data_IF_465064386992
#
_entry.id   IF_465064386992
#
_cell.length_a   1.000
_cell.length_b   1.000
_cell.length_c   1.000
_cell.angle_alpha   90.00
_cell.angle_beta   90.00
_cell.angle_gamma   90.00
#
_symmetry.space_group_name_H-M   'P 1'
#
loop_
_entity.id
_entity.type
_entity.pdbx_description
1 polymer ?
#
# COMPACT_ATOMS: atom_id res chain seq x y z
N UNK A 1 -15.99 19.95 -33.26
CA UNK A 1 -15.33 20.05 -32.13
C UNK A 1 -15.09 20.76 -31.16
N UNK A 2 -14.46 22.36 -31.66
CA UNK A 2 -13.90 22.83 -30.15
C UNK A 2 -15.67 23.49 -29.89
N UNK A 3 -16.60 23.50 -30.45
CA UNK A 3 -17.61 24.23 -30.08
C UNK A 3 -18.42 23.05 -29.21
N UNK A 4 -18.39 21.91 -29.63
CA UNK A 4 -18.74 20.94 -28.72
C UNK A 4 -18.16 20.54 -27.04
N UNK A 5 -16.66 21.20 -27.04
CA UNK A 5 -16.18 20.66 -25.60
C UNK A 5 -16.39 22.14 -24.73
N UNK A 6 -16.03 23.91 -25.79
CA UNK A 6 -16.78 25.17 -25.40
C UNK A 6 -17.70 24.38 -24.26
N UNK A 7 -19.12 24.27 -24.93
CA UNK A 7 -20.45 23.53 -24.21
C UNK A 7 -20.24 22.60 -23.37
N UNK A 8 -19.57 21.65 -23.43
CA UNK A 8 -19.62 20.63 -22.53
C UNK A 8 -18.77 21.20 -21.23
N UNK A 9 -17.88 22.14 -21.64
CA UNK A 9 -17.32 22.68 -20.00
C UNK A 9 -18.26 23.95 -19.86
N UNK A 10 -18.91 24.52 -20.07
CA UNK A 10 -20.24 25.36 -19.69
C UNK A 10 -21.06 24.68 -18.95
N UNK A 11 -20.96 23.48 -19.66
CA UNK A 11 -21.88 22.56 -18.99
C UNK A 11 -21.66 22.05 -17.40
N UNK A 12 -20.40 21.82 -17.25
CA UNK A 12 -19.67 21.41 -16.27
C UNK A 12 -19.63 22.55 -15.49
N UNK A 13 -19.01 23.39 -15.79
CA UNK A 13 -19.13 24.66 -14.89
C UNK A 13 -20.42 25.17 -13.90
N UNK A 14 -21.78 24.93 -14.77
CA UNK A 14 -22.60 25.25 -14.49
C UNK A 14 -23.80 23.93 -13.37
N UNK A 15 -23.13 22.74 -13.62
CA UNK A 15 -23.58 21.22 -13.04
C UNK A 15 -22.62 20.71 -11.99
N UNK A 16 -21.41 21.99 -11.90
CA UNK A 16 -20.44 21.37 -10.71
C UNK A 16 -20.69 20.63 -9.39
N UNK A 17 -22.13 21.17 -8.88
CA UNK A 17 -22.11 20.73 -7.59
C UNK A 17 -23.46 19.45 -7.27
N UNK A 18 -23.92 19.32 -9.02
CA UNK A 18 -24.29 17.90 -8.89
C UNK A 18 -23.94 16.75 -10.09
N UNK A 19 -22.91 17.29 -10.71
CA UNK A 19 -22.53 16.42 -11.56
C UNK A 19 -21.07 16.58 -12.04
N UNK A 20 -20.12 16.75 -11.10
CA UNK A 20 -18.96 16.60 -10.84
C UNK A 20 -18.03 15.77 -12.46
N UNK A 21 -18.43 14.83 -12.44
CA UNK A 21 -18.20 14.21 -13.75
C UNK A 21 -18.21 14.52 -14.81
N UNK A 22 -19.23 15.63 -15.32
CA UNK A 22 -18.59 16.33 -16.36
C UNK A 22 -17.51 16.89 -16.75
N UNK A 23 -16.66 17.51 -15.45
CA UNK A 23 -15.27 17.70 -15.96
C UNK A 23 -14.58 16.98 -16.51
N UNK A 24 -14.32 15.49 -15.62
CA UNK A 24 -13.64 13.79 -16.02
C UNK A 24 -14.04 13.78 -17.62
N UNK A 25 -15.03 13.73 -17.69
CA UNK A 25 -15.89 13.63 -19.31
C UNK A 25 -14.72 14.09 -20.58
N UNK A 26 -14.76 15.73 -19.90
CA UNK A 26 -13.76 16.59 -20.65
C UNK A 26 -12.65 15.97 -20.81
N UNK A 27 -11.95 15.96 -19.66
CA UNK A 27 -10.81 15.79 -19.31
C UNK A 27 -10.41 14.56 -19.94
N UNK A 28 -11.72 13.54 -20.46
CA UNK A 28 -10.94 11.72 -20.73
C UNK A 28 -11.14 12.19 -22.45
N UNK A 29 -11.71 13.05 -23.48
CA UNK A 29 -12.10 13.02 -24.60
C UNK A 29 -10.81 13.09 -25.28
N UNK A 30 -10.49 11.93 -26.03
CA UNK A 30 -9.23 12.01 -26.71
C UNK A 30 -9.87 12.90 -28.01
N UNK A 31 -8.90 13.84 -28.79
CA UNK A 31 -8.90 14.39 -29.87
C UNK A 31 -7.74 14.36 -30.29
N UNK A 32 -7.51 13.92 -31.71
CA UNK A 32 -6.07 14.22 -32.80
C UNK A 32 -5.79 15.42 -32.65
N UNK A 33 -6.41 16.76 -32.26
CA UNK A 33 -5.61 18.10 -31.69
C UNK A 33 -5.47 18.69 -30.82
N UNK A 34 -5.55 17.64 -29.54
CA UNK A 34 -5.50 17.93 -28.30
C UNK A 34 -4.55 18.94 -27.24
N UNK A 35 -4.98 19.88 -27.31
CA UNK A 35 -4.30 20.99 -26.46
C UNK A 35 -3.88 20.81 -25.00
N UNK A 36 -2.94 20.31 -24.34
CA UNK A 36 -2.64 19.59 -23.56
C UNK A 36 -2.73 21.16 -22.12
N UNK A 37 -1.73 22.50 -23.31
CA UNK A 37 -2.26 23.35 -22.02
C UNK A 37 -3.65 23.55 -21.49
N UNK A 38 -4.45 23.95 -22.73
CA UNK A 38 -5.94 23.93 -22.23
C UNK A 38 -6.58 23.18 -21.54
N UNK A 39 -5.98 21.67 -21.78
CA UNK A 39 -6.55 20.73 -20.84
C UNK A 39 -6.02 20.23 -19.52
N UNK A 40 -4.62 21.41 -19.38
CA UNK A 40 -4.44 21.74 -17.70
C UNK A 40 -5.19 22.58 -16.97
N UNK A 41 -5.38 23.80 -18.08
CA UNK A 41 -6.48 24.95 -17.44
C UNK A 41 -7.19 24.19 -17.11
N UNK A 42 -8.13 23.65 -17.79
CA UNK A 42 -9.61 22.94 -17.25
C UNK A 42 -9.38 22.30 -15.87
N UNK A 43 -8.58 21.33 -15.97
CA UNK A 43 -7.95 20.26 -14.81
C UNK A 43 -7.60 21.45 -13.52
N UNK A 44 -7.15 22.14 -13.61
CA UNK A 44 -6.81 22.98 -12.45
C UNK A 44 -8.33 24.11 -11.98
N UNK A 45 -8.96 24.38 -13.17
CA UNK A 45 -10.34 25.04 -12.78
C UNK A 45 -11.29 23.77 -12.26
N UNK A 46 -11.26 22.19 -12.83
CA UNK A 46 -12.06 20.98 -11.89
C UNK A 46 -11.64 21.05 -10.61
N UNK A 47 -10.46 21.22 -9.86
CA UNK A 47 -9.75 20.71 -8.72
C UNK A 47 -9.99 22.13 -8.18
N UNK A 48 -9.93 23.47 -8.34
CA UNK A 48 -10.27 24.92 -8.15
C UNK A 48 -12.34 24.21 -7.49
N UNK A 49 -12.72 24.10 -8.17
CA UNK A 49 -14.67 24.15 -7.90
C UNK A 49 -14.90 22.57 -7.48
N UNK A 50 -14.86 21.67 -7.64
CA UNK A 50 -15.12 20.36 -7.05
C UNK A 50 -14.56 20.53 -5.37
N UNK A 51 -15.53 19.75 -4.79
CA UNK A 51 -15.03 19.90 -3.42
C UNK A 51 -13.79 18.44 -3.61
N UNK A 52 -12.93 19.04 -2.30
CA UNK A 52 -12.17 18.09 -2.31
C UNK A 52 -12.56 16.73 -1.27
N UNK A 53 -13.54 17.15 -0.46
CA UNK A 53 -14.53 15.77 -0.07
C UNK A 53 -14.65 14.29 -1.20
N UNK A 54 -14.67 15.08 -2.12
CA UNK A 54 -15.18 14.12 -3.84
C UNK A 54 -14.12 13.23 -4.43
N UNK A 55 -14.21 12.06 -4.67
CA UNK A 55 -13.15 11.28 -5.09
C UNK A 55 -12.93 11.81 -6.82
N UNK A 56 -13.44 12.30 -7.25
CA UNK A 56 -14.16 12.35 -8.56
C UNK A 56 -12.86 13.65 -8.95
N UNK A 57 -12.61 14.73 -7.82
CA UNK A 57 -11.51 16.03 -7.89
C UNK A 57 -10.32 14.98 -8.06
N UNK A 58 -10.04 13.57 -7.07
CA UNK A 58 -8.63 13.03 -6.66
C UNK A 58 -8.31 12.90 -8.15
N UNK A 59 -9.57 12.17 -9.28
CA UNK A 59 -9.42 11.76 -10.64
C UNK A 59 -8.87 13.13 -11.59
N UNK A 60 -9.90 13.41 -10.95
CA UNK A 60 -9.17 14.92 -11.99
C UNK A 60 -7.98 15.56 -12.44
N UNK A 61 -7.56 15.46 -10.48
CA UNK A 61 -6.19 15.70 -10.91
C UNK A 61 -5.14 14.69 -10.92
N UNK A 62 -5.32 13.46 -10.92
CA UNK A 62 -4.70 12.51 -11.75
C UNK A 62 -4.54 12.96 -13.43
N UNK A 63 -5.75 12.75 -13.86
CA UNK A 63 -5.92 13.53 -15.34
C UNK A 63 -5.00 14.34 -15.60
N UNK A 64 -4.91 15.33 -14.73
CA UNK A 64 -4.27 16.83 -15.04
C UNK A 64 -2.85 16.38 -14.74
N UNK A 65 -2.32 15.89 -13.73
CA UNK A 65 -1.19 15.44 -13.56
C UNK A 65 -0.67 14.75 -14.88
N UNK A 66 -0.93 14.69 -15.75
CA UNK A 66 -0.65 13.72 -17.10
C UNK A 66 -0.07 15.30 -17.82
N UNK A 67 -1.17 16.14 -17.62
CA UNK A 67 -0.72 16.86 -19.06
C UNK A 67 0.53 18.29 -18.64
N UNK A 68 0.09 18.24 -17.37
CA UNK A 68 1.44 19.11 -16.63
C UNK A 68 2.68 18.18 -16.84
N UNK A 69 2.42 16.93 -16.97
CA UNK A 69 4.29 15.87 -17.08
C UNK A 69 4.35 16.39 -18.65
N UNK A 70 3.51 16.58 -19.64
CA UNK A 70 4.02 16.51 -21.12
C UNK A 70 4.28 17.63 -21.17
N UNK A 71 3.77 18.48 -20.27
CA UNK A 71 4.34 19.84 -20.63
C UNK A 71 5.48 20.13 -19.63
N UNK A 72 6.07 19.38 -19.26
CA UNK A 72 7.38 19.85 -18.56
C UNK A 72 6.82 20.49 -17.32
N UNK A 73 5.90 20.42 -16.49
CA UNK A 73 5.56 21.37 -15.54
C UNK A 73 5.71 20.53 -14.33
N UNK A 74 6.70 19.78 -13.74
CA UNK A 74 6.61 19.20 -12.41
C UNK A 74 6.19 19.50 -11.13
N UNK A 75 6.10 20.76 -10.96
CA UNK A 75 5.62 21.88 -9.46
C UNK A 75 4.48 21.61 -9.62
N UNK A 76 3.90 21.56 -10.85
CA UNK A 76 2.03 21.45 -10.81
C UNK A 76 1.54 19.86 -10.98
N UNK A 77 2.50 18.64 -11.37
CA UNK A 77 1.80 18.07 -11.82
C UNK A 77 2.29 17.40 -10.35
N UNK A 78 3.22 17.55 -9.57
CA UNK A 78 3.34 17.09 -7.99
C UNK A 78 1.98 17.46 -7.08
N UNK A 79 1.48 18.92 -7.46
CA UNK A 79 0.48 19.17 -6.78
C UNK A 79 -0.52 18.74 -7.18
N UNK A 80 -1.00 18.23 -8.36
CA UNK A 80 -2.16 17.39 -8.96
C UNK A 80 -1.74 15.94 -8.08
N UNK A 81 -0.57 15.36 -7.69
CA UNK A 81 -0.86 14.37 -6.82
C UNK A 81 -0.63 14.49 -5.83
N UNK A 82 -0.68 15.67 -4.59
CA UNK A 82 -1.19 15.77 -3.33
C UNK A 82 -2.36 16.13 -3.35
N UNK A 83 -3.42 16.49 -4.12
CA UNK A 83 -4.73 16.81 -4.27
C UNK A 83 -5.43 15.80 -4.89
N UNK A 84 -4.64 14.73 -5.31
CA UNK A 84 -5.33 13.30 -5.71
C UNK A 84 -5.48 12.38 -4.41
N UNK A 85 -4.13 12.90 -3.38
CA UNK A 85 -4.11 12.03 -1.73
C UNK A 85 -5.54 12.72 -1.46
N UNK A 86 -5.35 13.88 -1.08
CA UNK A 86 -6.63 14.77 -0.72
C UNK A 86 -7.75 14.31 -0.64
N UNK A 87 -8.31 13.83 -2.10
CA UNK A 87 -9.37 13.61 -3.11
C UNK A 87 -9.68 12.43 -2.39
N UNK A 88 -8.63 11.46 -2.65
CA UNK A 88 -9.10 10.09 -2.68
C UNK A 88 -7.94 9.52 -1.79
N UNK A 89 -7.98 9.07 -0.42
CA UNK A 89 -7.32 8.91 0.07
C UNK A 89 -6.80 7.50 0.22
N UNK A 90 -5.74 6.84 -0.67
CA UNK A 90 -5.58 5.37 -0.55
C UNK A 90 -3.76 5.35 -0.75
N UNK A 91 -3.20 4.28 -0.30
CA UNK A 91 -1.80 4.00 -0.17
C UNK A 91 -1.11 3.91 -1.22
N UNK A 92 -1.75 4.37 -2.48
CA UNK A 92 -1.14 4.39 -4.24
C UNK A 92 -1.12 5.75 -4.15
N UNK A 93 -1.79 6.77 -4.07
CA UNK A 93 -1.70 8.27 -3.86
C UNK A 93 -0.92 8.68 -3.34
N UNK A 94 -0.74 7.99 -1.67
CA UNK A 94 0.15 8.33 -1.32
C UNK A 94 1.26 8.17 -1.46
N UNK A 95 1.39 6.71 -2.04
CA UNK A 95 3.17 6.29 -2.45
C UNK A 95 3.41 7.44 -3.92
N UNK A 96 2.55 7.67 -4.22
CA UNK A 96 2.78 8.76 -5.44
C UNK A 96 3.55 9.65 -5.25
N UNK A 97 2.63 10.37 -4.21
CA UNK A 97 3.57 11.52 -3.78
C UNK A 97 4.80 11.76 -2.96
N UNK A 98 4.50 10.33 -2.43
CA UNK A 98 5.92 10.33 -1.30
C UNK A 98 7.12 9.78 -2.21
N UNK A 99 7.27 9.36 -3.03
CA UNK A 99 8.39 8.48 -3.53
C UNK A 99 8.77 8.81 -5.16
N UNK A 100 7.37 9.21 -5.86
CA UNK A 100 7.80 9.64 -6.79
C UNK A 100 7.95 11.73 -6.59
N UNK A 101 8.10 12.48 -6.11
CA UNK A 101 8.25 13.31 -6.23
C UNK A 101 10.08 13.07 -5.92
N UNK A 102 10.29 14.74 -6.74
CA UNK A 102 11.38 15.29 -6.40
C UNK A 102 11.76 15.53 -5.55
N UNK A 103 11.05 16.27 -4.82
CA UNK A 103 11.17 16.74 -3.50
C UNK A 103 9.85 16.51 -2.88
N UNK A 104 10.06 15.46 -2.19
CA UNK A 104 9.08 14.82 -1.03
C UNK A 104 8.71 15.82 0.08
N UNK A 105 10.06 16.33 0.71
CA UNK A 105 10.40 17.12 1.91
C UNK A 105 9.00 18.47 2.12
N UNK A 106 8.81 19.30 0.59
CA UNK A 106 7.95 19.78 0.14
C UNK A 106 6.52 19.95 0.71
N UNK A 107 6.18 18.53 0.91
CA UNK A 107 4.62 17.99 0.80
C UNK A 107 4.76 17.89 2.45
N UNK A 108 5.74 17.39 3.47
CA UNK A 108 5.59 16.57 4.33
C UNK A 108 4.69 17.17 5.47
N UNK A 109 4.25 18.70 5.84
CA UNK A 109 3.57 19.03 6.50
C UNK A 109 2.14 18.60 5.80
N UNK A 110 1.63 18.85 4.55
CA UNK A 110 0.61 18.62 4.61
C UNK A 110 0.09 17.06 4.25
N UNK A 111 1.27 16.11 4.05
CA UNK A 111 1.03 14.24 3.89
C UNK A 111 0.63 14.52 5.54
N UNK A 112 1.47 14.72 6.43
CA UNK A 112 1.38 14.67 7.99
C UNK A 112 0.04 15.07 8.33
N UNK A 113 -0.79 16.18 7.85
CA UNK A 113 -2.30 16.76 8.34
C UNK A 113 -3.26 15.55 7.48
N UNK A 114 -2.98 15.15 6.38
CA UNK A 114 -4.40 14.24 5.58
C UNK A 114 -3.40 12.78 6.63
N UNK A 115 -2.60 12.82 7.07
CA UNK A 115 -2.84 10.95 7.86
C UNK A 115 -3.32 11.44 9.45
N UNK A 116 -2.99 12.39 9.82
CA UNK A 116 -3.49 12.48 11.41
C UNK A 116 -5.24 13.31 11.36
N UNK A 117 -5.37 13.23 10.68
CA UNK A 117 -6.87 13.66 10.29
C UNK A 117 -7.75 12.20 10.05
N UNK A 118 -7.10 11.48 9.12
CA UNK A 118 -7.53 10.34 8.75
C UNK A 118 -7.27 9.52 10.12
N UNK A 119 -6.13 9.30 11.04
CA UNK A 119 -6.02 8.71 11.98
C UNK A 119 -7.14 9.20 13.39
N UNK A 120 -7.81 10.52 13.65
CA UNK A 120 -8.48 10.86 13.65
C UNK A 120 -10.27 10.62 13.70
N UNK A 121 -10.49 10.71 12.79
CA UNK A 121 -11.88 9.66 11.62
C UNK A 121 -12.29 8.83 12.25
N UNK A 122 -10.46 7.44 11.90
CA UNK A 122 -10.61 6.23 12.53
C UNK A 122 -10.97 5.82 13.88
N UNK A 123 -10.20 6.84 14.28
CA UNK A 123 -10.39 6.85 16.45
C UNK A 123 -12.34 7.30 16.75
N UNK A 124 -12.25 8.12 16.01
CA UNK A 124 -14.03 8.43 16.51
C UNK A 124 -14.76 7.88 16.01
N UNK A 125 -14.40 6.80 14.90
CA UNK A 125 -15.35 6.20 14.40
C UNK A 125 -15.76 5.10 14.66
N UNK A 126 -17.26 4.97 15.24
CA UNK A 126 -17.90 3.86 15.78
C UNK A 126 -18.51 2.74 14.75
N UNK A 127 -18.40 2.60 13.46
CA UNK A 127 -18.68 2.15 12.78
C UNK A 127 -17.52 1.55 11.78
N UNK A 128 -17.78 -0.20 11.45
CA UNK A 128 -17.23 -1.02 10.88
C UNK A 128 -16.67 -0.49 9.37
N UNK A 129 -15.84 0.22 9.29
CA UNK A 129 -15.20 0.34 7.93
C UNK A 129 -13.52 -0.22 7.46
N UNK A 130 -14.30 -1.61 6.88
CA UNK A 130 -12.83 -2.42 6.51
C UNK A 130 -12.43 -2.76 5.26
N UNK A 131 -13.91 -1.74 4.40
CA UNK A 131 -13.67 -2.34 3.33
C UNK A 131 -14.24 -0.39 1.97
N UNK A 132 -13.50 -0.75 1.18
CA UNK A 132 -13.66 0.75 0.50
C UNK A 132 -15.04 0.22 -0.18
N UNK A 133 -15.85 1.19 -0.19
CA UNK A 133 -17.14 1.15 -1.04
C UNK A 133 -16.81 1.39 -2.81
N UNK A 134 -17.24 0.78 -3.40
CA UNK A 134 -16.52 1.00 -5.06
C UNK A 134 -17.25 2.27 -5.52
N UNK A 135 -18.63 2.55 -4.96
CA UNK A 135 -19.84 3.41 -5.54
C UNK A 135 -19.72 4.96 -4.82
N UNK A 136 -18.61 4.75 -3.79
CA UNK A 136 -19.27 6.21 -2.59
C UNK A 136 -18.48 6.99 -3.10
N UNK A 137 -19.10 8.12 -3.51
CA UNK A 137 -18.42 9.14 -3.95
C UNK A 137 -17.79 10.34 -3.19
N UNK A 138 -17.86 10.04 -1.83
CA UNK A 138 -17.12 11.53 -0.83
C UNK A 138 -15.84 10.12 -0.48
N UNK A 139 -14.53 11.11 -0.18
CA UNK A 139 -13.35 10.09 0.12
C UNK A 139 -13.60 10.10 1.54
N UNK A 140 -13.26 8.78 2.10
CA UNK A 140 -13.42 8.25 3.09
C UNK A 140 -12.12 7.24 3.37
N UNK A 141 -11.13 7.71 3.99
CA UNK A 141 -10.19 7.05 4.33
C UNK A 141 -10.33 5.82 5.30
N UNK A 142 -10.01 4.34 4.69
CA UNK A 142 -9.99 2.83 4.96
C UNK A 142 -9.11 2.51 5.71
N UNK A 143 -9.16 1.64 6.82
CA UNK A 143 -8.08 1.53 7.68
C UNK A 143 -6.75 0.99 7.10
N UNK A 144 -7.15 0.13 6.46
CA UNK A 144 -6.09 -0.17 5.37
C UNK A 144 -5.05 0.72 4.77
N UNK A 145 -5.24 1.85 3.87
CA UNK A 145 -4.65 2.72 3.55
C UNK A 145 -3.85 3.55 4.41
N UNK A 146 -4.54 3.71 6.04
CA UNK A 146 -4.13 4.87 6.85
C UNK A 146 -2.85 3.70 7.20
N UNK A 147 -3.20 2.45 7.79
CA UNK A 147 -2.36 1.80 8.16
C UNK A 147 -0.66 1.37 7.66
N UNK A 148 -1.20 1.34 5.91
CA UNK A 148 -0.09 1.54 5.29
C UNK A 148 0.64 2.65 5.53
N UNK A 149 0.57 3.96 5.06
CA UNK A 149 0.82 5.36 5.23
C UNK A 149 1.44 5.59 6.82
N UNK A 150 0.70 5.21 7.62
CA UNK A 150 1.52 5.41 9.43
C UNK A 150 2.99 3.93 8.86
N UNK A 151 2.80 3.21 8.45
CA UNK A 151 3.60 2.18 7.98
C UNK A 151 5.42 2.89 7.89
N UNK A 152 4.57 3.39 6.17
CA UNK A 152 5.88 4.23 5.56
C UNK A 152 6.46 5.71 6.26
N UNK A 153 5.33 6.46 6.72
CA UNK A 153 6.08 7.49 7.73
C UNK A 153 6.67 6.94 8.96
N UNK A 154 7.21 5.74 8.78
CA UNK A 154 7.60 5.50 10.26
C UNK A 154 7.17 5.28 11.61
N UNK A 155 5.79 5.34 11.92
CA UNK A 155 4.73 5.72 12.60
C UNK A 155 4.04 3.90 13.28
N UNK A 156 5.40 3.78 13.29
CA UNK A 156 4.89 1.68 13.55
C UNK A 156 3.85 1.42 14.63
N UNK A 157 4.21 2.23 15.83
CA UNK A 157 3.34 1.77 17.59
C UNK A 157 1.83 2.19 16.62
N UNK A 158 1.61 3.67 16.34
CA UNK A 158 0.43 3.93 15.58
C UNK A 158 -0.47 2.84 14.92
N UNK A 159 0.69 2.36 13.60
CA UNK A 159 0.05 1.73 12.49
C UNK A 159 -0.30 0.15 13.85
N UNK A 160 0.26 -0.18 14.67
CA UNK A 160 0.09 -1.65 15.29
C UNK A 160 -0.93 -1.13 16.10
N UNK A 161 -1.48 -0.02 16.80
CA UNK A 161 -2.19 0.23 17.90
C UNK A 161 -3.83 0.49 17.53
N UNK A 162 -4.25 0.66 15.20
CA UNK A 162 -4.98 1.11 15.50
C UNK A 162 -5.15 -0.29 13.72
N UNK A 163 -4.01 -0.60 13.68
CA UNK A 163 -4.42 -1.58 12.49
C UNK A 163 -4.38 -3.38 12.95
N UNK A 164 -3.34 -3.26 14.37
CA UNK A 164 -3.64 -4.86 14.64
C UNK A 164 -3.88 -4.83 16.18
N UNK A 165 -5.13 -4.51 17.01
CA UNK A 165 -5.26 -4.36 18.33
C UNK A 165 -6.08 -5.66 18.79
N UNK A 166 -5.47 -5.85 20.07
CA UNK A 166 -6.27 -7.06 20.82
C UNK A 166 -5.53 -8.03 20.96
N UNK A 167 -5.93 -9.48 21.37
CA UNK A 167 -5.38 -10.48 21.08
C UNK A 167 -5.80 -11.42 20.20
N UNK A 168 -7.06 -11.65 19.93
CA UNK A 168 -7.99 -12.56 19.21
C UNK A 168 -7.76 -12.70 17.51
N UNK A 169 -7.89 -13.10 16.64
CA UNK A 169 -7.70 -13.51 15.01
C UNK A 169 -9.41 -13.27 15.18
N UNK A 170 -9.79 -12.16 15.34
CA UNK A 170 -11.61 -11.76 14.90
C UNK A 170 -12.13 -10.49 14.64
N UNK A 171 -12.52 -10.38 13.59
CA UNK A 171 -13.11 -8.61 13.18
C UNK A 171 -11.90 -7.63 12.43
N UNK A 172 -11.65 -6.35 12.73
CA UNK A 172 -11.07 -5.24 12.21
C UNK A 172 -9.53 -5.47 12.39
N UNK A 173 -8.70 -6.22 12.98
CA UNK A 173 -7.62 -6.58 13.29
C UNK A 173 -7.29 -7.87 12.27
N UNK A 174 -7.75 -8.64 12.43
CA UNK A 174 -7.37 -9.90 10.86
C UNK A 174 -7.40 -9.38 9.80
N UNK A 175 -7.71 -8.31 9.29
CA UNK A 175 -7.98 -7.87 7.79
C UNK A 175 -6.62 -7.20 7.67
N UNK A 176 -5.85 -6.29 8.59
CA UNK A 176 -4.96 -5.66 8.28
C UNK A 176 -3.51 -6.54 8.95
N UNK A 177 -3.83 -7.17 9.96
CA UNK A 177 -2.51 -7.97 10.70
C UNK A 177 -2.13 -8.61 9.85
N UNK A 178 -2.74 -9.34 8.71
CA UNK A 178 -1.52 -9.82 7.70
C UNK A 178 -0.17 -9.33 6.91
N UNK A 179 -1.18 -7.97 6.52
CA UNK A 179 -0.58 -7.40 5.72
C UNK A 179 0.86 -6.61 6.86
N UNK A 180 0.31 -6.23 7.76
CA UNK A 180 1.39 -5.45 8.51
C UNK A 180 2.09 -6.44 9.37
N UNK A 181 2.08 -7.94 9.41
CA UNK A 181 3.10 -8.77 9.72
C UNK A 181 4.16 -8.72 8.43
N UNK A 182 3.66 -8.89 7.34
CA UNK A 182 4.01 -8.80 6.03
C UNK A 182 4.76 -7.61 6.08
N UNK A 183 4.66 -6.59 6.12
CA UNK A 183 5.62 -5.19 5.88
C UNK A 183 6.91 -5.17 7.62
N UNK A 184 6.69 -6.22 8.64
CA UNK A 184 7.60 -5.46 9.52
C UNK A 184 8.40 -6.79 9.16
N UNK A 185 8.01 -8.44 8.74
CA UNK A 185 8.80 -8.99 7.97
C UNK A 185 9.60 -8.48 6.82
N UNK A 186 9.40 -8.02 5.92
CA UNK A 186 10.01 -7.30 4.93
C UNK A 186 11.28 -5.99 5.55
N UNK A 187 10.43 -5.13 6.71
CA UNK A 187 11.43 -4.23 7.09
C UNK A 187 12.68 -4.94 7.61
N UNK A 188 12.42 -6.08 8.88
CA UNK A 188 13.17 -6.63 9.25
C UNK A 188 14.34 -7.82 8.16
N UNK A 189 14.19 -7.99 7.18
CA UNK A 189 14.86 -8.95 6.03
C UNK A 189 15.73 -8.44 5.72
N UNK A 190 16.95 -9.10 5.72
CA UNK A 190 18.59 -8.94 4.90
C UNK A 190 19.13 -9.61 3.92
N UNK A 191 19.64 -9.02 3.31
CA UNK A 191 20.23 -10.21 2.07
C UNK A 191 19.86 -10.21 0.59
N UNK A 192 20.89 -10.64 -0.03
CA UNK A 192 20.32 -10.82 -1.64
C UNK A 192 19.66 -12.01 -2.48
N UNK A 193 18.46 -11.67 -2.19
CA UNK A 193 17.39 -12.53 -2.73
C UNK A 193 16.47 -13.07 -1.44
N UNK A 194 14.95 -12.62 -2.13
CA UNK A 194 14.04 -13.47 -1.36
C UNK A 194 13.51 -14.88 -1.68
N UNK A 195 13.59 -15.13 -0.69
CA UNK A 195 12.88 -16.76 -0.69
C UNK A 195 11.41 -17.00 -0.45
N UNK A 196 11.30 -18.48 -0.75
CA UNK A 196 10.04 -18.35 -0.98
C UNK A 196 8.49 -18.18 0.04
N UNK A 197 9.25 -17.63 1.40
CA UNK A 197 8.34 -17.03 2.44
C UNK A 197 8.30 -15.55 2.08
N UNK A 198 9.53 -15.21 1.97
CA UNK A 198 9.61 -13.45 1.80
C UNK A 198 8.97 -12.85 0.56
N UNK A 199 9.04 -13.90 -0.76
CA UNK A 199 8.55 -13.81 -1.96
C UNK A 199 6.64 -13.64 -1.86
N UNK A 200 5.92 -14.20 -0.65
CA UNK A 200 5.01 -14.16 -0.71
C UNK A 200 4.29 -13.17 0.35
N UNK A 201 5.63 -12.35 1.28
CA UNK A 201 5.25 -11.35 1.93
C UNK A 201 5.59 -9.93 0.91
N UNK A 202 6.18 -9.85 0.17
CA UNK A 202 6.13 -8.54 -0.84
C UNK A 202 4.82 -8.78 -1.66
N UNK A 203 4.26 -9.34 -1.81
CA UNK A 203 2.69 -10.21 -2.90
C UNK A 203 1.77 -9.38 -1.56
N UNK A 204 1.70 -9.79 -0.65
CA UNK A 204 0.91 -8.90 0.28
C UNK A 204 0.91 -7.82 0.52
N UNK A 205 2.37 -7.30 1.09
CA UNK A 205 2.72 -5.83 0.40
C UNK A 205 2.24 -5.02 -0.23
N UNK A 206 2.52 -5.60 -1.93
CA UNK A 206 1.81 -4.88 -2.82
C UNK A 206 0.73 -4.53 -3.05
N UNK A 207 -0.28 -5.87 -2.27
CA UNK A 207 -1.59 -6.41 -2.30
C UNK A 207 -2.18 -5.08 -1.36
N UNK A 208 -1.56 -4.67 -0.22
CA UNK A 208 -1.97 -3.75 0.69
C UNK A 208 -1.97 -2.21 0.42
N UNK A 209 -1.19 -2.18 -0.80
CA UNK A 209 -0.51 -1.10 -1.17
C UNK A 209 -1.58 -0.37 -2.30
N UNK A 210 -2.33 -1.33 -3.17
CA UNK A 210 -3.47 -1.24 -4.24
C UNK A 210 -1.92 -1.26 -5.03
N UNK A 211 -1.13 -1.57 -5.16
CA UNK A 211 0.06 -1.01 -6.17
C UNK A 211 0.23 -1.90 -7.48
N UNK A 212 0.40 -1.47 -8.76
CA UNK A 212 0.20 -1.59 -9.80
C UNK A 212 1.62 -0.37 -10.15
N UNK A 213 2.33 -0.73 -11.29
CA UNK A 213 3.22 -0.11 -11.77
C UNK A 213 2.14 1.30 -12.60
N UNK A 214 1.31 0.66 -13.54
CA UNK A 214 0.40 1.09 -14.14
C UNK A 214 -0.42 2.45 -13.33
N UNK A 215 -1.00 2.07 -12.47
CA UNK A 215 -1.74 2.91 -11.77
C UNK A 215 -0.75 3.85 -11.16
N UNK A 216 0.39 3.88 -10.23
CA UNK A 216 1.65 4.50 -9.85
C UNK A 216 1.88 5.44 -10.55
N UNK A 217 2.81 5.48 -12.30
CA UNK A 217 3.18 6.04 -12.72
C UNK A 217 2.09 6.50 -13.91
N UNK A 218 1.13 6.24 -13.48
CA UNK A 218 -0.56 7.04 -14.50
C UNK A 218 0.29 8.34 -15.32
N UNK A 219 0.24 8.74 -16.24
CA UNK A 219 0.77 10.45 -16.30
C UNK A 219 2.67 10.46 -16.58
N UNK A 220 2.97 9.44 -16.42
CA UNK A 220 4.72 9.84 -16.14
C UNK A 220 5.18 8.55 -17.67
N UNK A 221 6.00 9.24 -18.26
CA UNK A 221 6.61 8.20 -19.50
C UNK A 221 7.78 7.32 -18.78
N UNK A 222 6.89 6.14 -18.63
CA UNK A 222 7.26 5.22 -18.25
C UNK A 222 7.68 3.86 -19.51
N UNK A 223 9.36 4.47 -19.68
CA UNK A 223 9.38 3.50 -21.23
C UNK A 223 10.65 2.46 -20.46
N UNK A 224 10.26 1.87 -19.30
CA UNK A 224 10.35 0.56 -18.80
C UNK A 224 9.91 -0.52 -18.56
N UNK A 225 10.10 -1.70 -19.04
CA UNK A 225 9.48 -2.96 -18.88
C UNK A 225 9.42 -4.04 -17.72
N UNK A 226 10.40 -3.17 -16.89
CA UNK A 226 10.19 -3.77 -15.51
C UNK A 226 9.10 -4.47 -14.53
N UNK A 227 8.79 -5.47 -14.56
CA UNK A 227 7.47 -6.28 -13.28
C UNK A 227 7.17 -5.39 -12.64
N UNK A 228 6.17 -5.44 -12.13
CA UNK A 228 5.39 -4.84 -10.78
C UNK A 228 6.04 -4.44 -9.62
N UNK A 229 6.33 -6.33 -9.21
CA UNK A 229 7.34 -7.01 -8.07
C UNK A 229 8.52 -5.87 -7.89
N UNK A 230 9.39 -5.77 -8.97
CA UNK A 230 10.80 -5.58 -9.00
C UNK A 230 10.57 -3.80 -9.08
N UNK A 231 9.77 -2.88 -9.48
CA UNK A 231 9.51 -1.98 -9.04
C UNK A 231 9.03 -1.35 -7.58
N UNK A 232 8.21 -1.76 -7.06
CA UNK A 232 7.57 -1.87 -5.55
C UNK A 232 8.75 -2.28 -4.73
N UNK A 233 9.80 -3.31 -5.03
CA UNK A 233 11.22 -3.72 -4.36
C UNK A 233 12.15 -2.62 -4.28
N UNK A 234 12.47 -1.91 -5.60
CA UNK A 234 13.37 -0.61 -5.81
C UNK A 234 12.89 0.57 -5.26
N UNK A 235 11.34 0.51 -5.14
CA UNK A 235 10.59 2.06 -3.62
C UNK A 235 11.10 1.57 -2.50
N UNK A 236 10.47 0.38 -2.06
CA UNK A 236 10.72 0.15 -0.60
C UNK A 236 11.90 -0.27 -0.17
N UNK A 237 12.64 -0.84 -0.50
CA UNK A 237 14.49 -0.89 -0.63
C UNK A 237 15.10 0.54 0.06
N UNK A 238 14.54 1.58 -1.08
CA UNK A 238 15.26 3.15 -1.39
C UNK A 238 14.66 3.63 0.50
N UNK A 239 13.08 3.43 0.32
CA UNK A 239 12.49 3.87 1.63
C UNK A 239 13.24 2.94 3.24
N UNK A 240 13.19 1.76 3.14
CA UNK A 240 13.50 0.97 4.21
C UNK A 240 15.48 1.43 4.67
N UNK A 241 16.07 2.02 3.50
CA UNK A 241 17.35 2.26 3.85
C UNK A 241 17.22 3.69 4.70
N UNK A 242 16.21 4.28 4.97
CA UNK A 242 16.37 5.44 5.69
C UNK A 242 15.52 5.27 6.61
N UNK A 243 15.09 3.65 7.31
CA UNK A 243 14.90 3.25 8.67
C UNK A 243 16.08 3.10 9.73
N UNK A 244 15.88 3.86 10.69
CA UNK A 244 16.99 3.36 11.64
C UNK A 244 16.57 2.56 12.75
N UNK A 245 16.85 1.26 13.16
CA UNK A 245 16.23 0.27 14.07
C UNK A 245 18.07 0.14 14.99
N UNK A 246 17.75 0.02 16.58
CA UNK A 246 18.50 -0.27 17.43
C UNK A 246 18.44 -1.86 17.29
N UNK A 247 19.43 -2.38 17.48
CA UNK A 247 19.79 -4.04 18.01
C UNK A 247 17.80 -4.54 19.26
N UNK A 248 18.17 -3.37 20.12
CA UNK A 248 16.95 -3.78 20.81
C UNK A 248 15.29 -3.31 20.13
N UNK A 249 15.58 -2.12 19.82
CA UNK A 249 13.84 -2.58 18.70
C UNK A 249 14.04 -3.46 17.83
N UNK A 250 14.77 -4.14 17.19
CA UNK A 250 15.14 -5.44 16.55
C UNK A 250 14.21 -6.45 17.15
N UNK A 251 14.89 -6.54 18.51
CA UNK A 251 14.46 -7.61 19.30
C UNK A 251 13.24 -7.96 19.64
N UNK A 252 12.52 -6.03 20.27
CA UNK A 252 11.25 -5.85 20.41
C UNK A 252 10.56 -6.38 19.58
N UNK A 253 10.90 -6.09 17.68
CA UNK A 253 9.71 -6.72 17.15
C UNK A 253 10.03 -8.07 16.18
N UNK A 254 10.96 -8.09 17.15
CA UNK A 254 10.71 -10.04 16.79
C UNK A 254 9.81 -10.36 17.40
N UNK A 255 9.79 -10.32 18.54
CA UNK A 255 9.20 -10.85 19.62
C UNK A 255 7.65 -10.49 19.38
N UNK A 256 7.41 -9.49 18.98
CA UNK A 256 6.35 -8.74 18.43
C UNK A 256 5.58 -10.01 16.91
N UNK A 257 6.42 -10.17 16.25
CA UNK A 257 6.15 -11.09 15.26
C UNK A 257 6.40 -12.47 15.57
N UNK A 258 7.59 -12.95 16.32
CA UNK A 258 6.21 -14.65 16.62
C UNK A 258 5.26 -14.14 17.35
N UNK A 259 4.50 -13.47 17.88
CA UNK A 259 3.33 -13.64 18.72
C UNK A 259 1.86 -13.37 17.90
N UNK A 260 2.45 -12.54 16.58
CA UNK A 260 1.69 -12.49 15.73
C UNK A 260 1.67 -13.22 14.76
N UNK A 261 2.52 -13.93 13.80
CA UNK A 261 2.79 -14.96 13.21
C UNK A 261 1.82 -16.31 14.19
N UNK A 262 2.21 -16.68 15.38
CA UNK A 262 1.22 -17.53 16.39
C UNK A 262 0.22 -17.00 15.95
N UNK A 263 -0.61 -15.88 15.97
CA UNK A 263 -2.13 -15.48 16.15
C UNK A 263 -2.66 -16.01 14.51
N UNK A 264 -2.29 -15.50 13.67
CA UNK A 264 -2.82 -15.92 12.23
C UNK A 264 -2.54 -17.21 11.72
N UNK A 265 -1.65 -18.07 12.67
CA UNK A 265 -1.37 -19.94 12.54
C UNK A 265 -2.57 -20.07 13.61
N UNK A 266 -2.73 -19.89 14.67
CA UNK A 266 -3.97 -20.26 15.31
C UNK A 266 -5.07 -19.91 14.96
N UNK A 267 -5.44 -19.08 14.88
CA UNK A 267 -6.49 -18.34 13.94
C UNK A 267 -6.82 -18.91 12.66
N UNK A 268 -6.28 -19.35 11.78
CA UNK A 268 -6.30 -19.75 10.62
C UNK A 268 -6.54 -21.42 10.67
N UNK A 269 -6.14 -22.00 11.97
CA UNK A 269 -5.75 -23.48 12.13
C UNK A 269 -7.11 -23.98 13.06
N UNK A 270 -7.35 -22.95 13.58
CA UNK A 270 -8.83 -23.30 14.79
C UNK A 270 -10.01 -22.62 14.58
N UNK A 271 -9.61 -21.34 14.12
CA UNK A 271 -11.30 -20.80 13.98
C UNK A 271 -11.67 -21.17 12.82
N UNK A 272 -10.88 -20.89 11.59
CA UNK A 272 -11.50 -20.96 10.16
C UNK A 272 -11.54 -22.57 9.64
N UNK A 273 -10.00 -23.22 10.22
CA UNK A 273 -10.11 -24.60 10.02
C UNK A 273 -10.52 -25.40 8.11
N UNK A 274 -10.19 -24.16 7.43
CA UNK A 274 -9.87 -24.63 5.83
C UNK A 274 -8.75 -24.64 5.62
N UNK A 275 -8.42 -26.19 4.52
CA UNK A 275 -7.26 -26.27 4.42
C UNK A 275 -6.63 -25.12 2.84
N UNK A 276 -7.76 -24.29 2.87
CA UNK A 276 -7.02 -23.33 2.14
C UNK A 276 -6.28 -22.42 2.30
N UNK A 277 -6.47 -22.37 4.03
CA UNK A 277 -4.96 -21.48 4.58
C UNK A 277 -3.86 -21.83 4.76
N UNK A 278 -3.37 -23.22 4.60
CA UNK A 278 -2.28 -23.74 4.62
C UNK A 278 -1.11 -23.74 4.43
N UNK A 279 -1.51 -23.10 3.09
CA UNK A 279 -0.19 -22.27 1.98
C UNK A 279 0.37 -20.94 2.73
N UNK A 280 -1.10 -20.26 2.71
CA UNK A 280 -0.44 -19.13 3.57
C UNK A 280 -0.35 -18.91 5.10
N UNK A 281 -0.61 -19.53 6.16
CA UNK A 281 -0.19 -20.21 7.35
C UNK A 281 1.51 -20.86 6.94
N UNK A 282 2.00 -21.30 6.13
CA UNK A 282 3.41 -22.26 5.67
C UNK A 282 4.44 -20.64 4.98
N UNK A 283 3.55 -20.06 4.63
CA UNK A 283 4.35 -18.64 3.90
C UNK A 283 4.42 -17.87 5.01
N UNK A 284 3.69 -17.61 6.02
CA UNK A 284 4.34 -16.59 7.27
C UNK A 284 5.56 -17.08 7.94
N UNK A 285 5.31 -18.58 8.57
CA UNK A 285 6.28 -19.44 9.12
C UNK A 285 7.28 -19.49 8.93
N UNK A 286 7.47 -19.73 7.03
CA UNK A 286 9.04 -19.77 6.13
C UNK A 286 9.57 -18.14 6.62
N UNK A 287 8.75 -17.06 5.88
CA UNK A 287 8.85 -15.69 5.81
C UNK A 287 9.60 -14.86 7.36
N UNK A 288 9.10 -15.58 8.67
CA UNK A 288 9.78 -15.17 10.20
C UNK A 288 10.89 -16.46 10.26
N UNK A 289 11.15 -17.46 9.69
CA UNK A 289 12.35 -18.35 10.08
C UNK A 289 13.48 -17.87 9.23
N UNK A 290 12.86 -17.28 7.72
CA UNK A 290 14.09 -16.52 7.05
C UNK A 290 14.75 -15.21 7.99
N UNK A 291 13.50 -14.49 8.33
CA UNK A 291 13.73 -13.15 9.05
C UNK A 291 14.76 -13.35 9.96
N UNK A 292 14.62 -14.53 10.91
CA UNK A 292 15.27 -15.05 12.04
C UNK A 292 16.62 -15.77 12.16
N UNK A 293 17.02 -16.08 10.63
CA UNK A 293 18.48 -17.06 10.31
C UNK A 293 18.82 -15.57 9.43
N UNK A 294 18.73 -14.53 9.23
CA UNK A 294 19.40 -13.55 8.58
C UNK A 294 19.37 -12.84 9.73
N UNK A 295 19.37 -12.73 10.76
CA UNK A 295 19.36 -11.78 12.40
C UNK A 295 20.42 -12.14 13.55
N UNK A 296 19.79 -13.85 13.70
CA UNK A 296 20.04 -14.72 14.93
C UNK A 296 20.81 -15.58 14.73
N UNK A 297 20.45 -16.69 14.05
CA UNK A 297 20.84 -18.12 13.95
C UNK A 297 20.46 -18.92 12.14
N UNK A 298 21.53 -19.50 12.33
CA UNK A 298 21.80 -20.07 11.16
C UNK A 298 20.53 -21.15 11.19
N UNK A 299 20.03 -21.20 10.29
CA UNK A 299 19.32 -22.95 10.39
C UNK A 299 17.57 -22.50 11.55
N UNK A 300 17.37 -21.29 12.00
CA UNK A 300 16.25 -20.77 12.43
C UNK A 300 15.24 -21.39 11.77
N UNK A 301 15.54 -21.01 10.44
CA UNK A 301 13.95 -21.50 9.68
C UNK A 301 13.26 -22.50 9.69
N UNK A 302 14.67 -23.93 9.50
CA UNK A 302 14.43 -25.20 9.45
C UNK A 302 13.70 -25.69 11.26
N UNK A 303 14.11 -24.86 12.23
CA UNK A 303 13.88 -24.92 13.59
C UNK A 303 12.28 -24.68 13.77
N UNK A 304 12.41 -23.74 13.55
CA UNK A 304 10.57 -22.82 13.22
C UNK A 304 9.80 -23.76 12.54
N UNK A 305 9.92 -23.88 11.11
CA UNK A 305 9.35 -25.55 10.23
C UNK A 305 8.36 -26.49 10.95
N UNK A 306 10.26 -26.77 11.63
CA UNK A 306 9.59 -28.30 12.26
C UNK A 306 9.01 -28.30 13.53
N UNK A 307 9.01 -26.94 14.90
CA UNK A 307 8.07 -26.78 15.35
C UNK A 307 6.77 -26.86 14.93
N UNK A 308 6.34 -26.06 14.51
CA UNK A 308 4.99 -25.85 13.56
C UNK A 308 4.16 -27.04 12.68
N UNK A 309 5.58 -28.22 12.29
CA UNK A 309 4.62 -29.74 12.18
C UNK A 309 4.30 -30.40 13.01
N UNK A 310 5.35 -30.10 14.26
CA UNK A 310 5.15 -31.00 15.36
C UNK A 310 3.96 -30.64 16.33
N UNK A 311 3.58 -28.96 16.46
CA UNK A 311 2.59 -28.47 16.84
C UNK A 311 1.00 -29.49 16.17
N UNK A 312 1.13 -29.72 14.82
CA UNK A 312 -0.10 -30.21 14.05
C UNK A 312 -0.04 -31.41 13.93
N UNK A 313 0.02 -32.35 14.01
CA UNK A 313 0.88 -33.72 13.87
C UNK A 313 0.12 -34.47 12.85
N UNK A 314 -1.34 -34.03 12.97
CA UNK A 314 -2.59 -34.54 12.25
C UNK A 314 -2.45 -34.10 10.81
N UNK A 315 -2.08 -32.79 10.34
CA UNK A 315 -2.37 -32.26 9.07
C UNK A 315 -1.40 -32.57 8.17
N UNK A 316 -1.99 -33.21 7.28
CA UNK A 316 -0.61 -33.92 6.16
C UNK A 316 -0.26 -32.97 5.33
N UNK A 317 -1.87 -31.88 4.97
CA UNK A 317 -1.49 -31.20 3.06
C UNK A 317 -0.98 -29.68 4.44
N UNK A 318 -0.92 -29.30 5.35
CA UNK A 318 -0.29 -28.63 5.95
C UNK A 318 1.25 -28.96 5.90
N UNK A 319 1.24 -29.92 6.01
CA UNK A 319 3.10 -30.82 6.32
C UNK A 319 3.40 -30.30 4.70
N UNK A 320 2.58 -30.84 3.71
CA UNK A 320 3.08 -30.72 2.60
C UNK A 320 3.71 -29.25 2.29
N UNK A 321 3.01 -27.92 2.66
CA UNK A 321 2.97 -26.63 2.25
C UNK A 321 4.39 -26.62 3.20
N UNK A 322 4.36 -26.63 3.98
CA UNK A 322 5.75 -26.41 5.47
C UNK A 322 7.08 -26.95 4.42
N UNK A 323 6.73 -28.30 3.81
CA UNK A 323 8.14 -28.69 2.98
C UNK A 323 8.10 -27.97 1.96
N UNK A 324 7.38 -27.60 1.18
CA UNK A 324 7.49 -26.36 -0.05
C UNK A 324 8.15 -25.36 0.02
N UNK A 325 7.79 -24.69 1.17
CA UNK A 325 8.34 -23.48 1.61
C UNK A 325 9.54 -23.43 2.39
N UNK A 326 9.78 -24.87 2.72
CA UNK A 326 11.03 -24.95 3.56
C UNK A 326 12.31 -25.47 2.68
N UNK A 327 11.99 -25.54 0.99
CA UNK A 327 12.59 -26.18 0.30
C UNK A 327 13.10 -24.94 -0.45
N UNK A 328 12.80 -23.47 -0.21
CA UNK A 328 12.95 -22.39 -1.08
C UNK A 328 14.35 -21.64 -0.59
N UNK A 329 15.65 -21.90 -1.53
CA UNK A 329 16.53 -21.80 -0.98
C UNK A 329 17.24 -20.28 -1.48
N UNK A 330 17.30 -19.50 -0.35
CA UNK A 330 18.55 -18.45 -0.37
C UNK A 330 19.64 -18.12 -1.49
N UNK A 331 19.84 -17.30 -2.04
CA UNK A 331 21.44 -17.24 -2.03
C UNK A 331 21.85 -16.62 -0.88
N UNK A 332 22.86 -16.99 -0.21
CA UNK A 332 23.37 -16.51 0.82
C UNK A 332 24.37 -15.37 1.02
N UNK A 333 24.09 -14.04 1.39
CA UNK A 333 24.99 -12.97 1.55
C UNK A 333 25.08 -12.87 2.73
N UNK A 334 25.82 -13.57 4.05
CA UNK A 334 25.96 -13.19 5.32
C UNK A 334 25.98 -11.65 5.48
N UNK A 335 25.72 -11.46 7.02
CA UNK A 335 26.58 -10.16 7.44
C UNK A 335 27.81 -10.75 8.32
N UNK A 336 29.17 -10.27 7.90
CA UNK A 336 30.36 -11.05 9.37
C UNK A 336 30.47 -9.57 10.23
#
# INVERSE_FOLDING_TARGET
MIRDEDILLDNARKLVDTHPELYLQLLRMRTENRDDSRMLSIGLEAMDRISDDLKVRGEAALITSCYAGRLGLEDVREKCWLEALRSDTTATNYMRIKFLSSDAAKYEEEISSIVESGLAEINNSKEIYSLRVENEKENRIVLNDLCVMLFFEKRFSDMEAVGMPGEGYKGRSAAFMKAGVAFVLLLLSFGDGYSAGMDEMIIRAMEACGFSKMALCQGIEFNDNKADKKCFLEIFDRWKGTVILSEEEELIWIGKLERWVNRIIVGMMQDINSRDHYGECAAFIAAFGEVKEDLFEVGAKDSILRHYKEMYPRRRVFHEELRRYGNGKKNNSYRF
#
